data_IF_389233054444
#
_entry.id   IF_389233054444
#
_cell.length_a   1.000
_cell.length_b   1.000
_cell.length_c   1.000
_cell.angle_alpha   90.00
_cell.angle_beta   90.00
_cell.angle_gamma   90.00
#
_symmetry.space_group_name_H-M   'P 1'
#
loop_
_entity.id
_entity.type
_entity.pdbx_description
1 polymer ?
#
# COMPACT_ATOMS: atom_id res chain seq x y z
N UNK A 1 3.99 6.49 10.45
CA UNK A 1 3.60 4.87 10.26
C UNK A 1 4.08 4.01 9.04
N UNK A 2 4.30 3.11 8.63
CA UNK A 2 4.46 2.28 7.47
C UNK A 2 4.34 2.90 5.91
N UNK A 3 2.95 3.09 5.49
CA UNK A 3 2.70 3.97 4.72
C UNK A 3 2.86 5.19 4.52
N UNK A 4 3.12 6.38 5.65
CA UNK A 4 4.05 7.61 5.62
C UNK A 4 5.21 7.31 5.25
N UNK A 5 5.85 6.51 5.62
CA UNK A 5 7.15 6.25 5.28
C UNK A 5 7.88 6.00 3.61
N UNK A 6 6.88 5.01 2.92
CA UNK A 6 7.16 5.23 1.84
C UNK A 6 6.41 6.54 1.31
N UNK A 7 5.34 7.03 1.43
CA UNK A 7 5.15 8.49 0.92
C UNK A 7 5.90 9.51 0.91
N UNK A 8 7.02 9.14 2.06
CA UNK A 8 7.92 10.57 2.49
C UNK A 8 9.24 10.31 1.46
N UNK A 9 10.02 8.80 1.48
CA UNK A 9 10.46 8.67 0.23
C UNK A 9 10.46 8.97 -1.06
N UNK A 10 9.33 8.53 -1.90
CA UNK A 10 8.53 8.88 -3.10
C UNK A 10 8.90 10.52 -3.16
N UNK A 11 8.21 11.30 -2.19
CA UNK A 11 7.90 12.52 -1.90
C UNK A 11 9.58 13.38 -2.33
N UNK A 12 10.34 12.84 -1.42
CA UNK A 12 12.23 12.95 -1.66
C UNK A 12 12.84 12.70 -2.95
N UNK A 13 12.32 11.68 -2.82
CA UNK A 13 12.47 11.24 -4.85
C UNK A 13 12.17 11.93 -6.10
N UNK A 14 10.94 13.38 -5.74
CA UNK A 14 10.05 13.28 -6.53
C UNK A 14 9.49 12.46 -7.38
N UNK A 15 8.99 11.21 -6.63
CA UNK A 15 8.78 9.81 -7.54
C UNK A 15 7.17 10.10 -7.06
N UNK A 16 6.24 9.90 -8.36
CA UNK A 16 4.38 10.07 -7.75
C UNK A 16 4.26 8.89 -7.33
N UNK A 17 3.32 8.67 -6.33
CA UNK A 17 3.00 8.27 -5.10
C UNK A 17 1.68 7.84 -5.43
N UNK A 18 1.15 6.84 -5.55
CA UNK A 18 0.05 6.38 -5.31
C UNK A 18 -1.01 5.00 -4.28
N UNK A 19 -1.57 5.32 -3.20
CA UNK A 19 -2.03 4.47 -2.65
C UNK A 19 -3.22 4.15 -2.44
N UNK A 20 -3.10 2.20 -2.27
CA UNK A 20 -4.60 1.73 -2.60
C UNK A 20 -5.20 1.29 -1.21
N UNK A 21 -5.59 1.46 -0.57
CA UNK A 21 -6.21 0.46 0.59
C UNK A 21 -6.97 -1.03 0.55
N UNK A 22 -6.46 -1.93 0.65
CA UNK A 22 -7.03 -3.34 -0.07
C UNK A 22 -7.80 -3.94 1.19
N UNK A 23 -8.88 -3.35 1.44
CA UNK A 23 -10.39 -3.66 2.38
C UNK A 23 -10.77 -4.81 1.20
N UNK A 24 -11.59 -5.59 2.16
CA UNK A 24 -12.71 -6.26 1.63
C UNK A 24 -14.01 -6.02 0.78
N UNK A 25 -13.97 -4.40 0.26
CA UNK A 25 -14.45 -4.04 -1.05
C UNK A 25 -13.58 -3.89 -2.41
N UNK A 26 -12.47 -3.84 -2.07
CA UNK A 26 -11.28 -3.95 -3.32
C UNK A 26 -11.97 -5.45 -3.94
N UNK A 27 -11.99 -5.31 -5.41
CA UNK A 27 -12.08 -6.51 -5.69
C UNK A 27 -11.51 -6.63 -7.13
N UNK A 28 -11.58 -7.88 -8.00
CA UNK A 28 -10.47 -7.83 -9.18
C UNK A 28 -10.88 -7.04 -9.96
N UNK A 29 -11.91 -6.26 -10.55
CA UNK A 29 -12.84 -5.63 -11.29
C UNK A 29 -11.60 -4.11 -11.21
N UNK A 30 -12.15 -3.19 -9.58
CA UNK A 30 -11.57 -2.28 -9.16
C UNK A 30 -10.30 -1.63 -9.61
N UNK A 31 -9.55 -3.14 -9.20
CA UNK A 31 -8.36 -2.98 -9.56
C UNK A 31 -7.62 -3.25 -11.53
N UNK A 32 -8.33 -4.26 -12.03
CA UNK A 32 -7.72 -4.50 -13.39
C UNK A 32 -8.93 -3.33 -14.25
N UNK A 33 -9.99 -3.11 -13.83
CA UNK A 33 -10.94 -2.12 -14.56
C UNK A 33 -11.76 -3.22 -15.40
N UNK A 34 -12.79 -2.46 -15.93
CA UNK A 34 -14.05 -3.19 -16.13
C UNK A 34 -14.57 -2.40 -17.42
N UNK A 35 -15.36 -3.80 -18.03
CA UNK A 35 -16.06 -2.88 -19.26
C UNK A 35 -17.32 -1.60 -18.86
N UNK A 36 -17.35 -0.66 -19.17
CA UNK A 36 -18.24 1.03 -19.19
C UNK A 36 -19.21 0.68 -20.78
N UNK A 37 -20.10 1.24 -20.69
CA UNK A 37 -20.95 1.57 -21.40
C UNK A 37 -20.59 3.24 -21.67
N UNK A 38 -20.65 3.68 -22.79
CA UNK A 38 -19.92 5.10 -23.16
C UNK A 38 -20.86 5.68 -23.62
N UNK A 39 -21.07 7.09 -24.13
CA UNK A 39 -21.96 7.80 -25.50
C UNK A 39 -20.76 8.26 -26.54
N UNK A 40 -20.71 7.48 -27.77
CA UNK A 40 -19.84 8.30 -28.30
C UNK A 40 -20.75 8.56 -30.08
N UNK A 41 -21.07 9.44 -30.08
CA UNK A 41 -21.41 10.39 -31.59
C UNK A 41 -23.06 9.84 -31.20
N UNK A 42 -23.62 9.70 -30.29
CA UNK A 42 -24.77 9.55 -29.77
C UNK A 42 -25.44 8.02 -29.64
N UNK A 43 -24.43 7.30 -29.85
CA UNK A 43 -24.31 5.75 -29.73
C UNK A 43 -23.48 5.07 -28.19
N UNK A 44 -24.41 4.29 -27.89
CA UNK A 44 -23.96 3.36 -26.87
C UNK A 44 -23.08 2.83 -27.20
N UNK A 45 -21.96 2.47 -26.98
CA UNK A 45 -20.23 1.93 -26.91
C UNK A 45 -20.04 0.91 -25.58
N UNK A 46 -19.86 -0.13 -25.60
CA UNK A 46 -18.55 -0.70 -24.49
C UNK A 46 -17.55 -0.35 -25.04
N UNK A 47 -16.79 0.20 -23.82
CA UNK A 47 -15.27 0.20 -23.27
C UNK A 47 -14.62 -0.06 -22.59
N UNK A 48 -13.59 -1.29 -22.37
CA UNK A 48 -13.06 -1.19 -21.27
C UNK A 48 -12.12 -0.19 -20.88
N UNK A 49 -12.20 0.48 -18.71
CA UNK A 49 -11.65 1.52 -18.46
C UNK A 49 -11.04 0.38 -18.07
N UNK A 50 -9.47 0.71 -18.29
CA UNK A 50 -8.53 0.30 -16.79
C UNK A 50 -8.60 0.77 -16.00
N UNK A 51 -8.05 -0.30 -14.87
CA UNK A 51 -8.25 0.11 -13.32
C UNK A 51 -6.99 0.69 -13.01
N UNK A 52 -6.55 1.01 -11.60
CA UNK A 52 -5.08 1.55 -11.25
C UNK A 52 -3.97 1.13 -11.17
N UNK A 53 -3.98 -0.34 -11.17
CA UNK A 53 -3.13 -1.13 -11.58
C UNK A 53 -2.30 -1.47 -12.81
N UNK A 54 -3.27 -1.35 -14.05
CA UNK A 54 -3.00 -1.22 -15.26
C UNK A 54 -1.76 -0.16 -15.71
N UNK A 55 -2.80 0.99 -15.37
CA UNK A 55 -2.47 1.98 -15.32
C UNK A 55 -0.92 2.32 -14.46
N UNK A 56 -0.98 1.98 -13.46
CA UNK A 56 0.30 2.32 -12.51
C UNK A 56 1.56 1.69 -12.96
N UNK A 57 1.35 0.37 -13.79
CA UNK A 57 2.15 -0.85 -14.55
C UNK A 57 2.94 0.05 -15.75
N UNK A 58 2.35 0.79 -16.58
CA UNK A 58 2.89 1.79 -17.62
C UNK A 58 3.52 3.07 -17.41
N UNK A 59 3.36 3.50 -16.07
CA UNK A 59 3.73 4.44 -15.67
C UNK A 59 4.99 4.87 -14.51
N UNK A 60 5.91 5.54 -14.68
CA UNK A 60 6.56 6.35 -13.85
C UNK A 60 5.98 6.25 -12.35
N UNK A 61 5.55 5.12 -11.18
CA UNK A 61 5.05 5.89 -10.24
C UNK A 61 5.85 4.41 -9.17
N UNK A 62 5.37 4.85 -7.76
CA UNK A 62 5.05 4.07 -6.90
C UNK A 62 3.85 3.98 -6.45
N UNK A 63 3.22 2.37 -6.43
CA UNK A 63 2.15 2.04 -6.18
C UNK A 63 2.34 1.29 -4.89
N UNK A 64 1.26 1.86 -4.11
CA UNK A 64 1.32 1.62 -2.16
C UNK A 64 0.11 0.30 -2.34
N UNK A 65 -0.04 -0.68 -1.81
CA UNK A 65 -1.01 -1.43 -1.61
C UNK A 65 -1.11 -1.59 -0.10
N UNK A 66 -1.71 -0.64 0.67
CA UNK A 66 -2.13 -0.46 2.29
C UNK A 66 -2.51 -1.77 2.64
N UNK A 67 -2.65 -2.13 3.83
CA UNK A 67 -3.43 -3.35 4.55
C UNK A 67 -3.28 -4.36 3.63
N UNK A 68 -2.36 -4.70 3.08
CA UNK A 68 -1.95 -5.94 2.17
C UNK A 68 -2.86 -7.52 2.70
N UNK A 69 -2.63 -7.61 3.97
CA UNK A 69 -2.99 -8.62 4.53
C UNK A 69 -4.51 -8.74 4.95
N UNK A 70 -5.31 -7.85 4.66
CA UNK A 70 -6.94 -7.55 4.76
C UNK A 70 -7.45 -7.86 3.53
N UNK A 71 -6.41 -7.81 2.40
CA UNK A 71 -6.64 -7.63 0.91
C UNK A 71 -7.66 -9.31 0.48
N UNK A 72 -8.63 -9.76 -0.41
CA UNK A 72 -9.21 -9.95 -0.76
C UNK A 72 -7.99 -11.93 -2.05
N UNK A 73 -8.62 -12.78 -1.37
CA UNK A 73 -7.66 -13.61 -2.18
C UNK A 73 -8.25 -13.60 -3.84
N UNK A 74 -9.00 -13.48 -4.62
CA UNK A 74 -9.17 -13.01 -6.07
C UNK A 74 -8.06 -11.60 -6.26
N UNK A 75 -7.89 -10.37 -5.29
CA UNK A 75 -7.18 -9.45 -5.33
C UNK A 75 -5.07 -9.70 -5.57
N UNK A 76 -5.08 -10.80 -4.32
CA UNK A 76 -3.55 -10.63 -3.94
C UNK A 76 -3.52 -12.12 -5.71
N UNK A 77 -4.31 -12.75 -5.93
CA UNK A 77 -3.84 -13.47 -6.90
C UNK A 77 -3.03 -12.69 -8.01
N UNK A 78 -3.86 -11.66 -8.59
CA UNK A 78 -3.44 -10.45 -9.40
C UNK A 78 -2.18 -9.90 -9.11
N UNK A 79 -2.24 -9.20 -8.17
CA UNK A 79 -0.98 -8.89 -7.45
C UNK A 79 0.78 -9.36 -7.44
N UNK A 80 0.05 -11.15 -6.56
CA UNK A 80 0.90 -12.03 -7.11
C UNK A 80 1.68 -12.16 -8.58
N UNK A 81 1.17 -11.84 -9.51
CA UNK A 81 1.62 -12.46 -10.98
C UNK A 81 2.46 -11.03 -11.41
N UNK A 82 2.06 -9.67 -11.02
CA UNK A 82 3.13 -8.61 -11.02
C UNK A 82 4.04 -8.83 -10.01
N UNK A 83 4.74 -9.74 -8.91
CA UNK A 83 5.25 -10.12 -8.47
C UNK A 83 6.42 -10.31 -8.76
N UNK A 84 6.12 -10.99 -9.83
CA UNK A 84 6.70 -12.15 -10.44
C UNK A 84 8.17 -11.73 -10.92
N UNK A 85 9.26 -12.41 -11.11
CA UNK A 85 10.57 -12.15 -11.82
C UNK A 85 10.46 -11.69 -13.03
N UNK A 86 9.34 -12.42 -14.32
CA UNK A 86 9.26 -12.06 -15.60
C UNK A 86 7.34 -11.17 -15.05
N UNK A 87 7.45 -10.09 -13.90
CA UNK A 87 6.02 -9.63 -13.78
C UNK A 87 5.49 -9.04 -15.16
N UNK A 88 4.03 -9.76 -15.34
CA UNK A 88 3.52 -9.30 -16.41
C UNK A 88 1.96 -9.37 -15.89
N UNK A 89 1.15 -8.25 -16.65
CA UNK A 89 -0.27 -8.38 -15.92
C UNK A 89 -0.98 -8.38 -17.30
N UNK A 90 -1.76 -9.66 -18.11
CA UNK A 90 -2.54 -10.37 -19.02
C UNK A 90 -3.71 -9.37 -18.98
N UNK A 91 -4.56 -8.53 -19.45
CA UNK A 91 -5.91 -7.79 -19.37
C UNK A 91 -6.80 -9.22 -20.53
N UNK A 92 -7.15 -10.13 -20.18
CA UNK A 92 -8.46 -11.09 -20.61
C UNK A 92 -9.40 -10.27 -21.88
N UNK A 93 -9.58 -9.19 -21.09
CA UNK A 93 -11.01 -8.07 -22.14
C UNK A 93 -10.26 -8.16 -22.94
N UNK A 94 -9.00 -6.93 -22.99
CA UNK A 94 -8.58 -6.61 -24.49
C UNK A 94 -7.04 -7.28 -24.96
N UNK A 95 -6.98 -8.46 -24.80
CA UNK A 95 -5.85 -9.57 -24.96
C UNK A 95 -4.09 -8.71 -24.97
N UNK A 96 -4.23 -8.06 -23.97
CA UNK A 96 -3.27 -7.55 -23.92
C UNK A 96 -2.24 -7.90 -22.87
N UNK A 97 -0.83 -8.02 -23.01
CA UNK A 97 0.29 -8.44 -21.74
C UNK A 97 0.67 -7.21 -21.48
N UNK A 98 0.83 -6.58 -20.40
CA UNK A 98 1.42 -5.29 -19.78
C UNK A 98 2.33 -5.63 -18.92
N UNK A 99 4.16 -5.47 -19.40
CA UNK A 99 4.90 -5.21 -18.46
C UNK A 99 5.47 -3.96 -17.34
N UNK A 100 5.94 -4.08 -16.65
CA UNK A 100 5.96 -2.96 -15.66
C UNK A 100 7.10 -2.13 -16.17
N UNK A 101 6.73 -0.73 -16.39
CA UNK A 101 7.54 0.31 -16.64
C UNK A 101 8.53 -0.15 -15.96
N UNK A 102 9.45 0.60 -16.45
CA UNK A 102 11.65 0.50 -16.13
C UNK A 102 11.39 1.60 -14.72
N UNK A 103 10.81 1.94 -14.24
CA UNK A 103 10.50 2.84 -13.14
C UNK A 103 9.25 2.84 -11.95
N UNK A 104 8.66 1.73 -12.57
CA UNK A 104 7.26 1.70 -11.48
C UNK A 104 8.11 0.49 -10.26
N UNK A 105 7.52 0.53 -9.33
CA UNK A 105 7.92 0.03 -7.73
C UNK A 105 6.74 -0.55 -7.25
N UNK A 106 6.45 -1.71 -6.73
CA UNK A 106 5.06 -1.85 -5.87
C UNK A 106 6.06 -1.86 -4.77
N UNK A 107 4.40 -1.69 -3.87
CA UNK A 107 5.10 -1.99 -2.15
C UNK A 107 3.89 -1.98 -1.52
N UNK A 108 3.83 -2.29 -0.18
CA UNK A 108 2.81 -3.33 0.49
C UNK A 108 2.95 -2.64 1.87
N UNK A 109 1.69 -2.28 2.90
CA UNK A 109 2.06 -2.48 4.10
C UNK A 109 1.33 -3.90 4.73
N UNK A 110 1.49 -4.03 5.69
CA UNK A 110 0.75 -5.36 6.67
C UNK A 110 0.86 -5.06 8.02
N UNK A 111 0.47 -5.46 8.59
CA UNK A 111 0.00 -5.39 10.57
C UNK A 111 0.57 -6.77 10.74
N UNK A 112 0.62 -7.76 10.33
CA UNK A 112 0.40 -8.96 10.74
C UNK A 112 1.63 -10.13 10.32
N UNK A 113 2.44 -9.57 9.52
CA UNK A 113 3.06 -9.84 8.55
C UNK A 113 2.78 -11.45 7.53
N UNK A 114 1.59 -11.00 7.37
CA UNK A 114 0.77 -12.16 6.53
C UNK A 114 0.50 -13.61 7.43
N UNK A 115 0.80 -13.41 8.29
CA UNK A 115 0.26 -14.65 9.51
C UNK A 115 -1.10 -14.74 9.98
N UNK A 116 -1.61 -13.85 10.06
CA UNK A 116 -2.86 -13.63 10.32
C UNK A 116 -3.12 -13.01 11.80
N UNK A 117 -4.06 -12.60 12.42
CA UNK A 117 -4.38 -12.08 13.62
C UNK A 117 -4.13 -12.79 14.74
N UNK A 118 -2.93 -12.91 15.49
CA UNK A 118 -2.91 -14.13 16.82
C UNK A 118 -3.40 -13.14 18.06
N UNK A 119 -3.66 -11.88 18.00
CA UNK A 119 -3.30 -11.22 19.13
C UNK A 119 -5.05 -10.72 19.01
N UNK A 120 -5.87 -10.84 18.47
CA UNK A 120 -6.96 -10.25 18.34
C UNK A 120 -7.56 -8.37 18.35
N UNK A 121 -6.04 -8.37 17.61
CA UNK A 121 -5.78 -6.55 17.65
C UNK A 121 -6.01 -6.15 16.32
N UNK A 122 -5.83 -7.32 15.14
CA UNK A 122 -5.71 -6.67 13.82
C UNK A 122 -6.92 -7.51 12.95
N UNK A 123 -8.32 -7.43 13.65
CA UNK A 123 -9.58 -8.10 13.14
C UNK A 123 -9.89 -7.65 11.71
N UNK A 124 -10.19 -8.71 10.57
CA UNK A 124 -9.99 -8.55 9.79
C UNK A 124 -8.82 -8.64 8.37
N UNK A 125 -7.91 -8.89 9.06
CA UNK A 125 -6.30 -9.69 8.52
C UNK A 125 -6.68 -11.01 8.22
N UNK A 126 -5.83 -11.35 6.98
CA UNK A 126 -6.24 -13.09 6.63
C UNK A 126 -4.70 -13.34 6.75
N UNK A 127 -4.49 -15.27 6.71
CA UNK A 127 -3.64 -15.66 6.44
C UNK A 127 -3.17 -15.11 5.04
N UNK A 128 -1.80 -14.99 4.57
CA UNK A 128 -1.28 -15.06 3.10
C UNK A 128 -0.55 -16.18 2.88
N UNK A 129 -0.70 -16.74 2.06
CA UNK A 129 -0.06 -17.95 1.46
C UNK A 129 1.46 -17.34 1.68
N UNK A 130 2.11 -18.60 2.27
CA UNK A 130 3.75 -18.16 2.20
C UNK A 130 4.09 -18.21 0.73
N UNK A 131 3.67 -18.59 -0.87
CA UNK A 131 3.88 -18.34 -2.34
C UNK A 131 4.16 -17.02 -2.63
N UNK A 132 2.64 -16.40 -1.68
CA UNK A 132 2.59 -14.87 -2.48
C UNK A 132 4.09 -13.77 -1.66
N UNK A 133 4.11 -14.75 -0.53
CA UNK A 133 5.24 -13.77 0.67
C UNK A 133 6.22 -13.97 0.13
N UNK A 134 6.71 -14.75 -0.46
CA UNK A 134 8.43 -15.24 -1.49
C UNK A 134 8.34 -14.58 -2.50
N UNK A 135 7.08 -14.12 -3.12
CA UNK A 135 7.62 -12.77 -4.42
C UNK A 135 8.11 -11.14 -3.90
N UNK A 136 7.83 -11.26 -2.40
CA UNK A 136 8.03 -9.53 -2.35
C UNK A 136 9.66 -9.59 -2.06
N UNK A 137 10.22 -9.04 -3.10
CA UNK A 137 12.11 -9.15 -2.69
C UNK A 137 12.21 -8.41 -1.32
N UNK A 138 12.09 -7.85 -0.84
CA UNK A 138 12.24 -6.83 0.11
C UNK A 138 11.21 -7.23 1.49
N UNK A 139 11.24 -7.61 2.70
CA UNK A 139 10.38 -7.66 3.92
C UNK A 139 10.96 -6.86 4.83
N UNK A 140 10.83 -5.97 5.54
CA UNK A 140 11.52 -5.19 6.54
C UNK A 140 10.16 -4.96 7.43
N UNK A 141 10.39 -4.82 8.67
CA UNK A 141 9.53 -4.68 9.96
C UNK A 141 9.93 -3.09 10.48
N UNK A 142 9.24 -2.53 10.35
CA UNK A 142 8.76 -1.22 11.47
C UNK A 142 7.90 -1.20 12.80
N UNK A 143 9.42 -0.53 13.56
CA UNK A 143 8.84 -0.89 15.17
C UNK A 143 8.88 0.61 15.58
N UNK A 144 8.47 0.74 16.51
CA UNK A 144 8.56 1.98 17.06
C UNK A 144 9.94 2.65 17.53
N UNK A 145 9.68 4.19 17.63
CA UNK A 145 10.87 4.54 16.92
C UNK A 145 11.66 5.18 18.50
N UNK A 146 12.69 5.06 18.96
CA UNK A 146 13.50 5.69 19.80
C UNK A 146 13.21 6.70 20.50
N UNK A 147 12.62 6.99 21.92
CA UNK A 147 11.56 7.79 22.70
C UNK A 147 12.02 8.99 22.56
N UNK A 148 13.58 9.16 22.42
CA UNK A 148 14.28 10.82 22.25
C UNK A 148 13.21 11.32 20.77
N UNK A 149 13.82 10.35 19.83
CA UNK A 149 13.03 10.41 18.20
C UNK A 149 11.82 11.18 17.99
N UNK A 150 11.17 10.28 18.58
CA UNK A 150 9.38 10.34 19.43
C UNK A 150 9.12 11.62 19.84
N UNK A 151 9.44 12.06 21.05
CA UNK A 151 9.66 12.94 21.34
C UNK A 151 10.21 14.42 20.69
N UNK A 152 11.05 14.41 20.09
CA UNK A 152 11.35 15.42 19.29
C UNK A 152 10.90 15.58 17.77
N UNK A 153 9.62 14.51 17.76
CA UNK A 153 8.58 14.41 16.68
C UNK A 153 7.40 14.94 17.22
N UNK A 154 7.15 15.13 18.46
CA UNK A 154 5.92 15.60 19.07
C UNK A 154 6.47 17.07 18.96
N UNK A 155 7.71 17.31 19.82
CA UNK A 155 8.20 18.81 20.14
C UNK A 155 8.17 19.40 18.68
N UNK A 156 8.22 18.98 17.59
CA UNK A 156 8.30 19.74 16.39
C UNK A 156 7.06 20.12 15.68
N UNK A 157 6.06 19.65 15.96
CA UNK A 157 4.67 19.42 15.74
C UNK A 157 4.11 20.58 16.73
N UNK A 158 4.05 20.13 18.29
CA UNK A 158 3.84 21.19 19.09
C UNK A 158 4.89 21.73 19.92
N UNK A 159 5.55 22.77 19.37
CA UNK A 159 6.02 23.94 19.89
C UNK A 159 6.17 24.29 20.79
N UNK A 160 4.82 24.16 21.46
CA UNK A 160 4.20 25.08 22.76
C UNK A 160 4.54 23.90 23.97
N UNK A 161 4.82 22.79 24.26
CA UNK A 161 5.52 22.50 24.67
C UNK A 161 7.00 22.12 24.83
N UNK A 162 7.59 22.83 24.35
CA UNK A 162 9.12 23.26 24.24
C UNK A 162 9.74 24.03 25.25
N UNK A 163 9.07 23.75 26.78
CA UNK A 163 10.04 23.53 28.15
C UNK A 163 10.32 22.83 29.00
N UNK A 164 10.67 23.16 29.93
CA UNK A 164 11.06 21.86 30.57
C UNK A 164 9.90 20.79 31.41
N UNK A 165 8.82 21.23 31.84
CA UNK A 165 7.73 20.91 32.34
C UNK A 165 6.88 20.50 30.95
N UNK A 166 6.82 20.39 29.93
CA UNK A 166 6.33 20.30 28.68
C UNK A 166 7.32 19.09 27.99
N UNK A 167 8.34 19.11 28.08
CA UNK A 167 9.14 17.63 27.43
C UNK A 167 9.05 16.95 28.70
N UNK A 168 9.10 16.94 30.26
CA UNK A 168 8.57 16.03 31.35
C UNK A 168 7.28 15.62 30.81
N UNK A 169 6.15 16.10 30.22
CA UNK A 169 4.98 15.51 30.21
C UNK A 169 5.09 14.70 28.81
N UNK A 170 5.53 14.98 27.92
CA UNK A 170 6.04 14.70 26.79
C UNK A 170 6.56 12.88 26.51
N UNK A 171 7.65 13.15 27.59
CA UNK A 171 8.29 11.87 28.09
C UNK A 171 7.53 10.65 28.26
N UNK A 172 6.58 11.27 29.30
CA UNK A 172 5.57 10.40 30.29
C UNK A 172 4.52 10.04 29.49
N UNK A 173 4.40 10.94 28.21
CA UNK A 173 3.13 10.00 27.30
C UNK A 173 3.61 9.38 26.07
N UNK A 174 4.74 9.44 26.03
CA UNK A 174 5.63 8.80 24.69
C UNK A 174 5.91 7.46 25.33
N UNK A 175 6.30 7.06 27.00
CA UNK A 175 6.65 6.03 27.03
C UNK A 175 5.00 5.52 27.45
N UNK A 176 3.96 5.92 27.69
CA UNK A 176 2.99 5.43 28.32
C UNK A 176 2.45 4.74 26.55
N UNK A 177 2.72 5.42 25.80
CA UNK A 177 2.24 4.91 24.68
C UNK A 177 3.21 3.28 24.05
N UNK A 178 4.19 3.58 24.32
CA UNK A 178 5.12 1.87 24.09
C UNK A 178 4.31 0.93 24.59
N UNK A 179 3.25 1.25 25.96
CA UNK A 179 2.99 0.12 26.70
C UNK A 179 1.92 -0.68 26.07
#
# INVERSE_FOLDING_TARGET
>A
GKSTHIEQVAARLNWPCVRVNLDSHISRIDLIGKDAIVLRDSKQVTEFREGILPWALQNTVALVFDEYDAGRADVMFVIQRVLEVDGKLTLLDTNKVLHPNKYFRLFATANTVGLGDTTGLYHGTQQINQGQMDRWSIVSTLNYLPHEAETNIVLAKVPSYDSEAGRQKLAAMVSLAEL
#
